data_IF_842505391843
#
_entry.id   IF_842505391843
#
_cell.length_a   1.000
_cell.length_b   1.000
_cell.length_c   1.000
_cell.angle_alpha   90.00
_cell.angle_beta   90.00
_cell.angle_gamma   90.00
#
_symmetry.space_group_name_H-M   'P 1'
#
loop_
_entity.id
_entity.type
_entity.pdbx_description
1 polymer ?
#
# COMPACT_ATOMS: atom_id res chain seq x y z
N UNK A 1 0.72 -7.18 41.92
CA UNK A 1 -0.74 -6.35 41.69
C UNK A 1 -0.08 -5.25 40.90
N UNK A 2 0.10 -4.28 41.32
CA UNK A 2 1.15 -2.85 40.50
C UNK A 2 1.85 -3.50 39.65
N UNK A 3 2.74 -4.53 39.22
CA UNK A 3 3.70 -5.17 38.00
C UNK A 3 2.59 -5.47 37.30
N UNK A 4 1.63 -6.43 37.88
CA UNK A 4 0.79 -6.56 36.59
C UNK A 4 -0.27 -6.02 35.53
N UNK A 5 -0.72 -5.08 36.51
CA UNK A 5 -1.44 -3.67 36.06
C UNK A 5 -0.84 -2.86 34.98
N UNK A 6 0.38 -2.37 35.77
CA UNK A 6 1.29 -1.76 34.67
C UNK A 6 2.09 -2.62 33.08
N UNK A 7 2.12 -3.95 33.63
CA UNK A 7 2.63 -4.65 32.40
C UNK A 7 2.03 -4.80 31.15
N UNK A 8 -0.02 -4.90 31.71
CA UNK A 8 -1.08 -5.24 30.84
C UNK A 8 -1.37 -3.63 30.26
N UNK A 9 -1.19 -2.51 30.69
CA UNK A 9 -0.77 -0.67 30.46
C UNK A 9 -0.31 -0.85 29.52
N UNK A 10 0.90 -1.30 29.39
CA UNK A 10 2.00 -1.48 28.52
C UNK A 10 2.11 -2.21 27.39
N UNK A 11 1.08 -3.49 27.47
CA UNK A 11 0.18 -4.24 26.40
C UNK A 11 -0.64 -3.31 25.82
N UNK A 12 -1.47 -3.36 26.27
CA UNK A 12 -2.81 -1.72 25.64
C UNK A 12 -2.01 -0.90 24.71
N UNK A 13 -1.44 -0.16 25.25
CA UNK A 13 -0.46 1.08 24.84
C UNK A 13 -0.06 0.55 23.15
N UNK A 14 0.80 0.00 23.22
CA UNK A 14 1.60 -1.11 22.21
C UNK A 14 0.35 -1.79 21.45
N UNK A 15 -0.66 -1.90 21.56
CA UNK A 15 -1.59 -2.63 20.78
C UNK A 15 -2.13 -1.51 19.99
N UNK A 16 -2.53 0.40 21.26
CA UNK A 16 -3.21 1.05 20.38
C UNK A 16 -2.65 1.66 19.60
N UNK A 17 -0.98 1.90 19.31
CA UNK A 17 -0.23 2.15 18.69
C UNK A 17 0.02 1.43 17.20
N UNK A 18 -0.02 0.07 17.38
CA UNK A 18 0.12 -0.83 15.90
C UNK A 18 -1.25 -0.90 15.37
N UNK A 19 -2.14 -0.81 16.17
CA UNK A 19 -3.61 -0.45 15.71
C UNK A 19 -4.08 0.55 14.63
N UNK A 20 -3.17 1.67 15.07
CA UNK A 20 -3.23 3.00 14.76
C UNK A 20 -2.08 3.01 12.99
N UNK A 21 -0.66 2.93 13.48
CA UNK A 21 0.03 2.41 12.51
C UNK A 21 -0.47 1.41 11.22
N UNK A 22 -1.14 0.23 11.65
CA UNK A 22 -1.89 -0.39 10.67
C UNK A 22 -3.33 0.03 9.79
N UNK A 23 -4.45 0.97 10.80
CA UNK A 23 -5.15 1.77 9.73
C UNK A 23 -4.54 2.83 9.24
N UNK A 24 -3.40 3.40 9.58
CA UNK A 24 -2.40 4.35 8.27
C UNK A 24 -2.42 3.70 7.59
N UNK A 25 -1.62 2.14 7.35
CA UNK A 25 -0.39 1.53 6.19
C UNK A 25 -1.82 1.47 5.53
N UNK A 26 -2.88 0.88 5.64
CA UNK A 26 -4.25 0.35 4.86
C UNK A 26 -4.83 1.50 4.28
N UNK A 27 -4.59 2.84 4.40
CA UNK A 27 -5.21 3.86 3.85
C UNK A 27 -3.93 3.96 3.10
N UNK A 28 -2.84 4.33 3.05
CA UNK A 28 -1.90 4.46 2.25
C UNK A 28 -1.64 3.38 0.93
N UNK A 29 -2.42 2.09 1.28
CA UNK A 29 -2.23 0.93 0.52
C UNK A 29 -3.45 1.73 -0.47
N UNK A 30 -4.39 1.81 0.06
CA UNK A 30 -5.97 2.15 -0.56
C UNK A 30 -5.27 3.16 -1.69
N UNK A 31 -4.94 4.40 -1.66
CA UNK A 31 -4.43 6.00 -1.77
C UNK A 31 -3.76 5.12 -2.92
N UNK A 32 -2.46 4.29 -2.58
CA UNK A 32 -1.38 3.84 -3.58
C UNK A 32 -1.86 2.73 -4.68
N UNK A 33 -3.24 1.82 -4.71
CA UNK A 33 -3.77 1.19 -5.43
C UNK A 33 -4.58 1.94 -6.26
N UNK A 34 -5.16 3.48 -5.85
CA UNK A 34 -6.14 4.06 -6.92
C UNK A 34 -5.13 4.46 -7.39
N UNK A 35 -3.75 5.30 -7.28
CA UNK A 35 -2.62 5.93 -7.93
C UNK A 35 -1.95 4.86 -9.58
N UNK A 36 -2.48 3.72 -8.84
CA UNK A 36 -1.92 2.68 -9.89
C UNK A 36 -2.61 2.58 -10.92
N UNK A 37 -3.87 2.19 -10.48
CA UNK A 37 -5.11 2.50 -10.88
C UNK A 37 -5.39 3.55 -12.02
N UNK A 38 -5.30 4.06 -11.55
CA UNK A 38 -5.26 6.03 -12.65
C UNK A 38 -4.01 6.06 -13.12
N UNK A 39 -2.55 5.47 -13.14
CA UNK A 39 -2.02 5.27 -14.30
C UNK A 39 -1.82 4.30 -14.90
N UNK A 40 -2.30 3.41 -14.75
CA UNK A 40 -2.68 2.19 -16.04
C UNK A 40 -3.74 2.34 -16.84
N UNK A 41 -4.68 3.47 -16.67
CA UNK A 41 -5.78 4.15 -17.24
C UNK A 41 -4.73 5.06 -18.18
N UNK A 42 -4.08 5.33 -17.81
CA UNK A 42 -3.90 7.06 -18.76
C UNK A 42 -2.56 5.77 -19.37
N UNK A 43 -1.95 4.90 -18.73
CA UNK A 43 -0.73 4.24 -19.87
C UNK A 43 -1.57 4.01 -21.39
N UNK A 44 -2.66 3.19 -21.20
CA UNK A 44 -3.21 2.56 -21.67
C UNK A 44 -4.71 3.42 -22.88
N UNK A 45 -4.25 4.97 -22.56
CA UNK A 45 -4.58 6.13 -23.42
C UNK A 45 -3.63 6.26 -24.24
N UNK A 46 -2.29 6.45 -23.65
CA UNK A 46 -1.04 6.77 -24.17
C UNK A 46 -0.75 6.27 -25.34
N UNK A 47 -0.59 4.17 -25.12
CA UNK A 47 -0.60 3.08 -26.16
C UNK A 47 -1.63 3.49 -27.16
N UNK A 48 -2.44 3.90 -27.21
CA UNK A 48 -3.79 3.54 -28.27
C UNK A 48 -3.31 5.06 -29.21
N UNK A 49 -2.87 6.11 -28.27
CA UNK A 49 -2.58 7.47 -28.90
C UNK A 49 -0.97 7.09 -29.53
N UNK A 50 -0.22 6.45 -29.34
CA UNK A 50 1.15 6.09 -29.87
C UNK A 50 0.49 5.70 -31.04
N UNK A 51 -0.13 4.62 -31.16
CA UNK A 51 -0.50 3.53 -32.42
C UNK A 51 -1.09 4.06 -33.24
N UNK A 52 -1.98 4.68 -32.96
CA UNK A 52 -3.06 5.86 -33.95
C UNK A 52 -1.75 6.72 -34.63
N UNK A 53 -1.28 7.11 -34.17
CA UNK A 53 0.13 7.89 -34.41
C UNK A 53 1.10 7.29 -35.46
N UNK A 54 1.33 6.14 -34.87
CA UNK A 54 2.63 5.21 -35.93
C UNK A 54 2.00 4.70 -36.92
N UNK A 55 0.72 4.28 -37.10
CA UNK A 55 -0.17 3.35 -38.39
C UNK A 55 -0.90 5.14 -39.37
N UNK A 56 -0.76 6.17 -38.70
CA UNK A 56 -0.92 7.66 -39.32
C UNK A 56 0.52 7.86 -40.26
N UNK A 57 1.85 8.05 -39.63
CA UNK A 57 2.85 8.07 -40.15
C UNK A 57 3.46 7.27 -41.17
N UNK A 58 2.81 5.73 -41.12
CA UNK A 58 3.17 4.58 -42.33
C UNK A 58 2.42 4.47 -43.24
N UNK A 59 1.12 5.03 -43.18
CA UNK A 59 0.34 5.77 -44.35
C UNK A 59 0.96 6.56 -44.60
N UNK A 60 1.44 7.47 -44.49
CA UNK A 60 2.08 8.76 -44.87
C UNK A 60 2.89 8.60 -45.48
N UNK A 61 3.93 7.41 -45.05
CA UNK A 61 5.51 7.25 -45.51
C UNK A 61 4.98 6.36 -46.81
N UNK A 62 3.95 5.36 -47.07
CA UNK A 62 3.59 4.90 -47.75
C UNK A 62 2.90 5.18 -48.73
N UNK A 63 2.39 6.45 -48.83
CA UNK A 63 2.01 7.31 -49.72
C UNK A 63 2.73 8.02 -50.26
N UNK A 64 4.33 8.67 -49.56
CA UNK A 64 5.32 9.57 -50.27
C UNK A 64 5.91 8.28 -51.41
N UNK A 65 6.44 7.18 -50.78
CA UNK A 65 6.98 6.15 -51.50
C UNK A 65 6.10 6.17 -52.71
N UNK A 66 4.64 5.88 -52.72
CA UNK A 66 4.04 5.14 -53.99
C UNK A 66 3.99 6.41 -55.13
N UNK A 67 3.83 7.69 -54.71
CA UNK A 67 3.72 9.26 -55.25
C UNK A 67 4.57 9.83 -55.53
N UNK A 68 6.07 9.58 -55.48
CA UNK A 68 7.14 10.15 -55.66
C UNK A 68 6.56 11.63 -56.62
N UNK A 69 5.60 11.97 -57.49
CA UNK A 69 5.25 12.83 -58.42
C UNK A 69 4.81 14.18 -57.69
N UNK A 70 4.67 13.66 -56.57
CA UNK A 70 4.25 14.77 -55.16
C UNK A 70 5.18 15.31 -54.57
N UNK A 71 6.46 14.77 -54.82
CA UNK A 71 7.53 15.17 -54.25
C UNK A 71 8.58 16.74 -55.16
N UNK A 72 9.09 17.18 -54.31
CA UNK A 72 9.71 18.06 -54.98
C UNK A 72 10.47 18.11 -56.13
N UNK A 73 11.29 16.59 -56.40
CA UNK A 73 11.85 16.12 -57.51
C UNK A 73 10.87 16.16 -58.59
N UNK A 74 9.48 15.33 -58.45
CA UNK A 74 8.59 15.17 -59.50
C UNK A 74 8.10 16.70 -60.36
N UNK A 75 8.30 17.61 -59.36
CA UNK A 75 7.76 18.71 -59.74
C UNK A 75 9.02 19.55 -61.31
N UNK A 76 9.91 19.02 -60.75
CA UNK A 76 11.10 19.36 -62.36
C UNK A 76 10.84 18.50 -63.50
N UNK A 77 9.85 17.93 -63.79
CA UNK A 77 9.86 16.60 -64.54
C UNK A 77 8.35 16.84 -65.24
N UNK A 78 7.91 17.87 -65.24
CA UNK A 78 6.34 18.22 -65.52
C UNK A 78 6.35 19.45 -66.21
N UNK A 79 5.59 19.30 -67.54
CA UNK A 79 5.66 21.12 -68.37
C UNK A 79 4.54 21.86 -67.29
N UNK A 80 5.13 22.30 -66.11
CA UNK A 80 4.33 23.65 -65.71
C UNK A 80 4.62 24.94 -65.62
N UNK A 81 3.42 25.77 -65.82
CA UNK A 81 3.73 27.06 -65.44
C UNK A 81 3.79 27.39 -64.14
N UNK A 82 4.65 28.42 -63.69
CA UNK A 82 5.72 28.63 -62.71
C UNK A 82 4.86 29.24 -61.60
N UNK A 83 3.74 29.46 -61.99
CA UNK A 83 2.67 29.65 -60.60
C UNK A 83 2.10 28.59 -60.10
N UNK A 84 2.16 27.32 -60.62
CA UNK A 84 1.47 25.80 -60.24
C UNK A 84 2.99 25.44 -59.48
N UNK A 85 4.14 25.88 -59.97
CA UNK A 85 5.04 25.40 -59.36
C UNK A 85 5.40 25.63 -58.42
N UNK A 86 5.36 27.87 -58.32
CA UNK A 86 5.28 27.98 -56.59
C UNK A 86 4.59 27.29 -56.04
N UNK A 87 2.90 27.04 -55.99
CA UNK A 87 2.38 26.90 -55.22
C UNK A 87 2.12 25.28 -54.91
N UNK A 88 2.79 24.60 -55.47
CA UNK A 88 3.06 23.49 -55.40
C UNK A 88 4.35 23.43 -54.64
N UNK A 89 5.22 23.73 -54.75
CA UNK A 89 6.95 23.75 -53.86
C UNK A 89 6.48 24.52 -52.65
N UNK A 90 5.06 25.44 -52.13
CA UNK A 90 4.78 26.18 -50.96
C UNK A 90 3.83 24.98 -50.54
N UNK A 91 3.35 24.11 -51.00
CA UNK A 91 2.18 23.17 -50.26
C UNK A 91 3.25 22.18 -50.06
N UNK A 92 4.28 21.81 -50.97
CA UNK A 92 5.33 20.40 -50.59
C UNK A 92 6.11 20.82 -49.42
N UNK A 93 6.72 22.31 -49.50
CA UNK A 93 7.78 22.67 -48.01
C UNK A 93 6.59 22.80 -46.49
N UNK A 94 5.34 23.05 -46.88
CA UNK A 94 4.29 22.88 -45.91
C UNK A 94 4.18 21.47 -45.50
N UNK A 95 3.87 20.62 -46.32
CA UNK A 95 3.66 19.31 -45.97
C UNK A 95 5.22 18.76 -45.10
N UNK A 96 5.71 18.85 -45.59
CA UNK A 96 7.71 18.35 -45.01
C UNK A 96 7.79 18.54 -43.77
N UNK A 97 7.01 20.30 -43.07
CA UNK A 97 7.00 20.83 -42.33
C UNK A 97 6.28 20.34 -41.10
N UNK A 98 5.01 19.86 -41.88
CA UNK A 98 3.95 18.82 -40.66
C UNK A 98 4.37 17.49 -40.27
N UNK A 99 4.97 16.99 -41.75
CA UNK A 99 5.49 15.46 -41.22
C UNK A 99 6.91 15.61 -40.52
N UNK A 100 7.98 16.44 -40.13
CA UNK A 100 8.48 16.91 -39.16
C UNK A 100 7.90 17.28 -37.70
N UNK A 101 6.81 18.04 -37.76
CA UNK A 101 6.33 18.13 -36.60
C UNK A 101 5.65 16.87 -35.99
N UNK A 102 4.94 16.03 -36.63
CA UNK A 102 4.42 14.98 -36.55
C UNK A 102 4.90 13.62 -36.08
N UNK A 103 6.31 13.86 -36.39
CA UNK A 103 7.11 12.64 -36.08
C UNK A 103 8.06 13.55 -35.13
N UNK A 104 8.46 14.61 -34.66
CA UNK A 104 8.81 15.24 -33.30
C UNK A 104 7.26 14.55 -32.62
N UNK A 105 6.26 15.21 -32.54
CA UNK A 105 5.21 14.56 -31.55
C UNK A 105 5.15 13.40 -31.60
N UNK A 106 5.50 12.43 -32.34
CA UNK A 106 5.77 10.50 -32.06
C UNK A 106 6.58 10.42 -31.53
N UNK A 107 7.99 10.67 -31.78
CA UNK A 107 8.91 10.57 -30.44
C UNK A 107 9.04 11.10 -28.99
N UNK A 108 7.96 12.50 -29.33
CA UNK A 108 8.39 12.74 -28.00
C UNK A 108 7.11 11.85 -26.79
N UNK A 109 6.12 11.63 -27.87
CA UNK A 109 5.08 10.66 -27.05
C UNK A 109 5.49 9.52 -26.55
N UNK A 110 6.55 8.87 -27.35
CA UNK A 110 7.03 7.48 -27.27
C UNK A 110 8.21 7.74 -25.63
N UNK A 111 8.93 8.60 -25.75
CA UNK A 111 9.79 9.20 -24.79
C UNK A 111 8.46 9.26 -23.30
N UNK A 112 7.94 10.31 -23.45
CA UNK A 112 6.58 10.53 -22.29
C UNK A 112 6.28 9.15 -21.43
N UNK A 113 5.68 7.86 -23.22
CA UNK A 113 5.14 6.54 -22.51
C UNK A 113 6.09 6.13 -22.03
N UNK A 114 7.83 5.75 -22.27
CA UNK A 114 8.51 5.01 -21.36
C UNK A 114 8.49 5.71 -20.16
N UNK A 115 8.52 6.95 -19.66
CA UNK A 115 8.97 7.44 -18.61
C UNK A 115 7.42 6.95 -17.87
N UNK A 116 6.29 7.05 -18.08
CA UNK A 116 5.09 7.07 -17.52
C UNK A 116 5.18 5.11 -16.99
N UNK A 117 5.44 4.20 -17.63
CA UNK A 117 5.80 2.80 -17.67
C UNK A 117 6.67 2.87 -16.03
N UNK A 118 8.42 3.42 -16.15
CA UNK A 118 8.54 3.62 -15.14
C UNK A 118 8.01 3.70 -13.83
N UNK A 119 7.43 5.13 -13.97
CA UNK A 119 6.42 5.33 -12.76
C UNK A 119 5.37 4.50 -12.58
N UNK A 120 4.48 3.64 -13.16
CA UNK A 120 4.07 2.66 -13.01
C UNK A 120 4.72 1.51 -12.09
N UNK A 121 5.32 1.34 -12.33
CA UNK A 121 6.46 0.55 -11.90
C UNK A 121 7.51 0.40 -10.44
N UNK A 122 7.13 2.09 -10.75
CA UNK A 122 7.67 2.58 -9.47
C UNK A 122 6.38 2.46 -8.19
N UNK A 123 5.16 3.04 -8.46
CA UNK A 123 4.44 3.08 -7.62
C UNK A 123 4.02 1.52 -7.34
N UNK A 124 3.66 0.40 -8.11
CA UNK A 124 3.77 -1.08 -7.83
C UNK A 124 5.03 -1.25 -7.00
N UNK A 125 6.19 -1.22 -7.20
CA UNK A 125 7.33 -1.33 -5.86
C UNK A 125 6.53 -0.98 -4.65
N UNK A 126 6.52 -0.05 -4.66
CA UNK A 126 5.93 0.94 -3.36
C UNK A 126 4.87 0.02 -2.54
N UNK A 127 3.77 -0.32 -3.39
CA UNK A 127 2.89 -0.79 -3.30
C UNK A 127 3.28 -2.43 -2.58
N UNK A 128 3.97 -3.15 -2.57
CA UNK A 128 4.65 -4.15 -2.77
C UNK A 128 5.64 -4.00 -1.19
N UNK A 129 6.46 -3.06 -1.11
CA UNK A 129 6.91 -2.16 0.40
C UNK A 129 5.88 -2.11 1.42
N UNK A 130 4.18 -1.66 1.13
CA UNK A 130 2.83 -0.93 2.09
C UNK A 130 2.81 -2.58 2.51
N UNK A 131 2.45 -3.54 1.66
CA UNK A 131 1.79 -4.86 1.74
C UNK A 131 2.75 -5.44 3.07
N UNK A 132 4.45 -5.55 2.44
CA UNK A 132 5.21 -6.44 3.61
C UNK A 132 5.08 -5.65 4.92
N UNK A 133 5.27 -4.23 4.86
CA UNK A 133 5.23 -3.67 6.12
C UNK A 133 3.60 -4.49 6.65
N UNK A 134 2.65 -4.06 6.19
CA UNK A 134 1.16 -4.45 6.60
C UNK A 134 1.46 -5.76 7.33
N UNK A 135 2.25 -6.85 6.43
CA UNK A 135 2.59 -8.50 7.10
C UNK A 135 3.46 -8.28 8.90
N UNK A 136 4.27 -7.45 8.51
CA UNK A 136 5.14 -7.10 9.52
C UNK A 136 4.25 -6.83 10.57
N UNK A 137 3.47 -5.69 10.47
CA UNK A 137 2.68 -5.34 11.98
C UNK A 137 1.27 -6.16 12.24
N UNK A 138 1.12 -6.90 11.40
CA UNK A 138 -0.14 -7.82 11.38
C UNK A 138 0.60 -9.05 12.56
N UNK A 139 1.97 -9.78 12.10
CA UNK A 139 2.78 -10.50 13.10
C UNK A 139 3.01 -9.87 14.44
N UNK A 140 3.34 -7.93 14.57
CA UNK A 140 3.14 -8.15 15.53
C UNK A 140 2.53 -8.06 16.82
N UNK A 141 1.08 -7.96 15.79
CA UNK A 141 -0.10 -8.54 16.47
C UNK A 141 -0.89 -9.26 16.96
N UNK A 142 -0.14 -10.54 16.09
CA UNK A 142 -0.36 -11.46 16.52
C UNK A 142 0.31 -12.23 17.95
N UNK A 143 1.48 -11.69 17.78
CA UNK A 143 2.63 -11.70 18.90
C UNK A 143 1.99 -11.42 19.95
N UNK A 144 1.38 -10.00 20.27
CA UNK A 144 1.08 -9.47 21.25
C UNK A 144 -0.23 -9.76 22.02
N UNK A 145 -1.33 -10.20 21.22
CA UNK A 145 -2.56 -11.16 21.08
C UNK A 145 -1.93 -11.80 22.21
N UNK A 146 -0.57 -13.09 22.12
CA UNK A 146 -0.14 -14.33 22.78
C UNK A 146 -0.15 -13.69 23.91
N UNK A 147 1.01 -13.21 24.35
CA UNK A 147 1.36 -12.71 24.96
C UNK A 147 0.75 -11.93 26.12
N UNK A 148 -0.29 -11.16 25.56
CA UNK A 148 -1.33 -10.67 26.09
C UNK A 148 -2.47 -11.72 26.90
N UNK A 149 -2.63 -12.75 26.45
CA UNK A 149 -3.16 -13.98 26.37
C UNK A 149 -2.40 -14.70 27.81
N UNK A 150 -1.43 -14.78 27.60
CA UNK A 150 -0.39 -15.94 28.55
C UNK A 150 -0.63 -15.01 29.80
N UNK A 151 -0.34 -13.98 30.23
CA UNK A 151 -0.13 -12.82 30.86
C UNK A 151 -1.33 -12.77 31.72
N UNK A 152 -2.43 -12.51 31.04
CA UNK A 152 -3.87 -13.06 32.10
C UNK A 152 -3.96 -14.48 32.71
N UNK A 153 -3.36 -15.41 31.69
CA UNK A 153 -3.73 -16.67 32.63
C UNK A 153 -2.96 -17.15 33.72
N UNK A 154 -1.44 -16.40 33.44
CA UNK A 154 -0.59 -16.35 34.43
C UNK A 154 -1.38 -16.02 36.14
N UNK A 155 -1.86 -14.60 35.62
CA UNK A 155 -2.59 -13.74 36.87
C UNK A 155 -4.11 -14.52 37.13
N UNK A 156 -4.27 -15.33 36.54
CA UNK A 156 -5.61 -15.77 37.16
C UNK A 156 -4.94 -17.19 37.98
N UNK A 157 -3.89 -17.87 37.57
CA UNK A 157 -3.77 -18.95 38.00
C UNK A 157 -3.27 -18.43 39.70
N UNK A 158 -2.39 -17.10 39.53
CA UNK A 158 -1.59 -16.47 40.60
C UNK A 158 -2.79 -16.06 41.61
N UNK A 159 -4.04 -15.51 41.04
CA UNK A 159 -5.18 -15.54 42.22
C UNK A 159 -5.76 -16.59 42.63
N UNK A 160 -5.69 -17.64 41.87
CA UNK A 160 -6.63 -18.93 42.64
C UNK A 160 -5.68 -19.38 43.53
N UNK A 161 -4.21 -19.27 43.02
CA UNK A 161 -3.51 -20.11 44.63
C UNK A 161 -3.47 -19.24 46.09
N UNK A 162 -3.86 -17.64 45.59
CA UNK A 162 -3.88 -16.65 46.55
C UNK A 162 -5.16 -17.19 47.32
N UNK A 163 -6.35 -17.16 46.56
CA UNK A 163 -7.62 -17.70 47.38
C UNK A 163 -7.78 -18.90 48.02
N UNK A 164 -6.96 -19.87 47.10
CA UNK A 164 -6.89 -21.33 48.23
C UNK A 164 -5.63 -21.17 49.56
N UNK A 165 -4.68 -20.32 49.59
CA UNK A 165 -4.22 -19.89 50.35
C UNK A 165 -4.95 -18.94 51.62
N UNK A 166 -5.53 -18.15 51.15
CA UNK A 166 -6.62 -17.58 51.80
C UNK A 166 -7.52 -18.43 52.82
N UNK A 167 -8.30 -19.14 51.83
CA UNK A 167 -9.03 -20.16 52.89
C UNK A 167 -8.61 -21.36 53.39
N UNK A 168 -7.47 -22.21 53.00
CA UNK A 168 -6.57 -22.85 54.65
C UNK A 168 -6.23 -21.76 55.44
N UNK A 169 -6.01 -20.70 55.49
CA UNK A 169 -5.96 -19.84 56.61
C UNK A 169 -6.57 -19.30 57.43
N UNK A 170 -8.37 -19.25 56.77
CA UNK A 170 -9.60 -19.30 57.63
C UNK A 170 -9.56 -19.80 57.96
N UNK A 171 -9.30 -21.45 57.56
CA UNK A 171 -10.24 -23.17 58.34
C UNK A 171 -8.97 -23.26 59.09
N UNK A 172 -8.05 -22.69 59.16
CA UNK A 172 -7.22 -22.62 60.58
C UNK A 172 -6.84 -21.64 61.75
N UNK A 173 -7.87 -20.28 61.35
CA UNK A 173 -8.15 -19.65 62.45
C UNK A 173 -9.42 -20.27 63.07
N UNK A 174 -9.91 -20.57 62.00
CA UNK A 174 -11.42 -21.30 62.96
C UNK A 174 -11.48 -22.14 63.60
N UNK A 175 -10.32 -23.05 63.18
CA UNK A 175 -10.15 -24.16 64.02
C UNK A 175 -9.67 -23.95 65.29
N UNK A 176 -8.62 -23.02 65.38
CA UNK A 176 -7.88 -22.53 66.69
C UNK A 176 -8.90 -21.69 67.58
N UNK A 177 -9.80 -20.91 67.14
CA UNK A 177 -10.89 -20.32 67.32
C UNK A 177 -11.72 -21.11 68.89
N UNK A 178 -12.00 -22.56 67.56
CA UNK A 178 -12.95 -23.14 68.51
C UNK A 178 -12.14 -24.07 69.63
N UNK A 179 -10.98 -24.15 69.33
CA UNK A 179 -9.78 -25.07 70.20
C UNK A 179 -9.95 -24.09 71.58
N UNK A 180 -9.45 -22.85 71.48
CA UNK A 180 -9.61 -21.67 72.37
C UNK A 180 -10.71 -21.77 73.29
N UNK A 181 -12.32 -21.39 72.24
CA UNK A 181 -13.35 -21.62 73.19
C UNK A 181 -13.56 -22.86 74.18
N UNK A 182 -13.10 -23.91 73.88
CA UNK A 182 -13.72 -25.47 74.19
C UNK A 182 -12.20 -25.16 75.61
N UNK A 183 -10.93 -24.23 75.43
CA UNK A 183 -10.01 -24.36 76.56
C UNK A 183 -10.88 -23.48 77.33
N UNK A 184 -11.20 -22.30 77.44
CA UNK A 184 -12.08 -21.66 77.85
C UNK A 184 -12.93 -22.23 78.54
N UNK A 185 -13.95 -23.07 78.22
CA UNK A 185 -14.79 -23.79 78.99
C UNK A 185 -14.29 -24.51 80.11
N UNK A 186 -13.34 -25.47 79.58
CA UNK A 186 -12.60 -26.28 80.74
C UNK A 186 -12.15 -25.75 81.94
N UNK A 187 -11.19 -24.12 81.38
CA UNK A 187 -10.75 -23.33 82.56
C UNK A 187 -11.72 -22.86 83.67
N UNK A 188 -13.53 -22.48 83.10
CA UNK A 188 -14.16 -22.10 84.10
C UNK A 188 -15.00 -23.14 84.65
N UNK A 189 -14.83 -24.37 83.96
CA UNK A 189 -15.44 -25.66 84.51
C UNK A 189 -14.66 -26.65 85.95
N UNK A 190 -13.03 -26.14 85.62
CA UNK A 190 -12.01 -26.12 87.17
C UNK A 190 -12.20 -24.93 88.07
N UNK A 191 -12.41 -23.92 87.92
CA UNK A 191 -12.93 -23.03 88.96
C UNK A 191 -14.32 -23.01 89.46
N UNK A 192 -14.84 -23.79 89.17
CA UNK A 192 -16.09 -23.66 89.76
C UNK A 192 -16.17 -25.11 90.98
#
# INVERSE_FOLDING_TARGET
KATAEQKLENLKAQYKSISSDLAALDRKKTEKEEEIRVKTEELEEAIETQERQYENLKLRIQYMYEKPEDSLFGLFLQDFNIIEILNRVDNTVKIQEYDRQKLEEYTANAEALELQKQELEAAKRELEGLIDETKVQQAKVSKLQKETSTTISNYLNEIAAAEEEIGNTEAALEAKSKALQELYKKAQEEEA
#
